data_IF_691435442769
#
_entry.id   IF_691435442769
#
_cell.length_a   1.000
_cell.length_b   1.000
_cell.length_c   1.000
_cell.angle_alpha   90.00
_cell.angle_beta   90.00
_cell.angle_gamma   90.00
#
_symmetry.space_group_name_H-M   'P 1'
#
loop_
_entity.id
_entity.type
_entity.pdbx_description
1 polymer ?
#
# COMPACT_ATOMS: atom_id res chain seq x y z
N UNK A 1 6.23 2.43 27.18
CA UNK A 1 4.28 1.47 27.23
C UNK A 1 4.14 1.52 25.80
N UNK A 2 4.25 0.42 25.62
CA UNK A 2 4.12 -0.57 24.13
C UNK A 2 3.00 -1.70 24.05
N UNK A 3 2.21 -1.66 24.96
CA UNK A 3 1.62 -2.62 25.08
C UNK A 3 0.13 -2.01 24.17
N UNK A 4 -0.62 -3.32 23.24
CA UNK A 4 -1.41 -3.13 22.27
C UNK A 4 -3.08 -3.60 22.97
N UNK A 5 -3.22 -2.30 22.36
CA UNK A 5 -4.94 -1.88 23.01
C UNK A 5 -5.97 -3.27 22.93
N UNK A 6 -5.62 -4.23 21.69
CA UNK A 6 -6.09 -5.40 21.77
C UNK A 6 -6.17 -6.47 22.80
N UNK A 7 -4.13 -6.46 23.60
CA UNK A 7 -4.41 -7.07 24.23
C UNK A 7 -4.89 -6.40 25.82
N UNK A 8 -4.39 -5.78 25.92
CA UNK A 8 -5.15 -5.34 27.07
C UNK A 8 -7.11 -4.87 27.10
N UNK A 9 -7.51 -5.32 25.75
CA UNK A 9 -8.96 -5.47 25.63
C UNK A 9 -9.24 -6.90 26.36
N UNK A 10 -8.23 -7.98 26.25
CA UNK A 10 -8.08 -9.36 26.23
C UNK A 10 -8.66 -9.29 27.77
N UNK A 11 -7.37 -8.64 28.55
CA UNK A 11 -7.14 -8.71 29.55
C UNK A 11 -8.09 -8.39 30.48
N UNK A 12 -9.35 -7.42 29.81
CA UNK A 12 -10.89 -7.10 30.74
C UNK A 12 -10.28 -5.57 31.20
N UNK A 13 -9.37 -5.07 30.70
CA UNK A 13 -8.99 -3.61 30.49
C UNK A 13 -8.91 -2.74 29.42
N UNK A 14 -10.39 -2.38 28.78
CA UNK A 14 -10.15 -1.31 27.36
C UNK A 14 -9.54 -0.65 27.60
N UNK A 15 -8.56 -0.28 26.74
CA UNK A 15 -8.38 0.93 26.94
C UNK A 15 -9.17 2.34 26.46
N UNK A 16 -9.29 3.56 27.10
CA UNK A 16 -9.82 4.80 26.45
C UNK A 16 -8.91 5.18 25.28
N UNK A 17 -9.40 4.82 23.90
CA UNK A 17 -8.85 5.50 22.83
C UNK A 17 -9.55 6.56 22.49
N UNK A 18 -8.90 8.11 22.25
CA UNK A 18 -9.15 8.88 21.60
C UNK A 18 -9.50 8.98 20.17
N UNK A 19 -10.69 9.46 19.43
CA UNK A 19 -10.82 9.45 18.40
C UNK A 19 -9.84 9.81 17.25
N UNK A 20 -9.24 9.38 16.30
CA UNK A 20 -8.41 9.91 15.50
C UNK A 20 -8.97 9.94 14.15
N UNK A 21 -8.78 10.90 13.43
CA UNK A 21 -9.17 10.70 11.80
C UNK A 21 -8.94 9.88 10.86
N UNK A 22 -9.88 9.54 10.29
CA UNK A 22 -9.50 8.77 9.38
C UNK A 22 -10.00 9.14 7.62
N UNK A 23 -9.23 8.89 7.04
CA UNK A 23 -9.85 9.17 5.69
C UNK A 23 -10.81 8.28 5.14
N UNK A 24 -11.55 8.17 4.57
CA UNK A 24 -12.29 7.39 3.95
C UNK A 24 -13.12 8.08 2.74
N UNK A 25 -12.48 7.25 1.20
CA UNK A 25 -12.54 8.01 0.08
C UNK A 25 -13.80 8.04 -0.93
N UNK A 26 -14.98 6.52 -0.29
CA UNK A 26 -15.91 6.65 -0.86
C UNK A 26 -16.63 5.45 -0.04
N UNK A 27 -17.67 5.87 0.60
CA UNK A 27 -18.84 4.99 1.61
C UNK A 27 -20.12 4.82 0.64
N UNK A 28 -20.32 3.44 -0.14
CA UNK A 28 -21.83 3.58 -1.05
C UNK A 28 -22.52 2.94 -0.01
N UNK A 29 -23.39 2.69 -0.01
CA UNK A 29 -24.63 1.33 0.09
C UNK A 29 -25.19 0.67 -1.24
N UNK A 30 -24.28 -0.72 -1.15
CA UNK A 30 -25.28 -1.55 -2.60
C UNK A 30 -26.06 -2.18 -2.22
N UNK A 31 -26.88 -2.32 -1.01
CA UNK A 31 -27.44 -3.44 -1.00
C UNK A 31 -28.12 -3.37 0.69
N UNK A 32 -29.44 -3.71 0.56
CA UNK A 32 -29.76 -3.63 1.44
C UNK A 32 -30.94 -5.27 1.75
N UNK A 33 -30.03 -6.43 1.84
CA UNK A 33 -30.56 -7.43 1.56
C UNK A 33 -31.88 -7.93 2.70
N UNK A 34 -31.74 -7.31 3.39
CA UNK A 34 -33.20 -7.48 4.48
C UNK A 34 -32.94 -6.27 5.46
N UNK A 35 -34.26 -6.15 6.46
CA UNK A 35 -33.96 -5.37 7.78
C UNK A 35 -33.14 -5.16 8.46
N UNK A 36 -32.11 -6.33 8.86
CA UNK A 36 -30.75 -6.40 9.39
C UNK A 36 -29.82 -6.03 9.12
N UNK A 37 -29.78 -6.21 7.65
CA UNK A 37 -28.70 -6.01 6.87
C UNK A 37 -28.57 -5.44 5.65
N UNK A 38 -27.19 -4.83 5.99
CA UNK A 38 -26.75 -3.39 5.03
C UNK A 38 -25.07 -4.18 3.83
N UNK A 39 -25.66 -3.72 2.93
CA UNK A 39 -23.81 -4.06 2.22
C UNK A 39 -23.47 -2.64 1.75
N UNK A 40 -22.33 -2.59 1.87
CA UNK A 40 -21.58 -1.50 1.64
C UNK A 40 -20.07 -1.42 0.69
N UNK A 41 -19.82 -0.81 0.17
CA UNK A 41 -18.75 -0.46 -0.63
C UNK A 41 -18.09 0.53 0.15
N UNK A 42 -16.49 0.31 0.34
CA UNK A 42 -15.97 1.34 1.20
C UNK A 42 -14.63 1.11 0.53
N UNK A 43 -14.03 2.92 -0.05
CA UNK A 43 -12.24 3.24 -0.49
C UNK A 43 -11.98 4.24 0.96
N UNK A 44 -10.74 3.69 1.42
CA UNK A 44 -10.72 4.31 2.62
C UNK A 44 -8.94 4.44 2.36
N UNK A 45 -8.42 5.19 3.24
CA UNK A 45 -6.76 5.17 3.30
C UNK A 45 -6.12 4.18 4.54
N UNK A 46 -4.89 4.02 4.35
CA UNK A 46 -4.38 2.66 5.22
C UNK A 46 -4.46 3.40 6.84
N UNK A 47 -4.91 2.14 7.37
CA UNK A 47 -5.73 2.33 9.23
C UNK A 47 -6.87 2.28 9.54
N UNK A 48 -7.62 2.69 8.80
CA UNK A 48 -9.25 2.42 8.72
C UNK A 48 -9.54 1.05 9.15
N UNK A 49 -10.29 1.11 10.11
CA UNK A 49 -10.65 0.18 10.75
C UNK A 49 -12.37 -0.58 10.33
N UNK A 50 -12.81 -1.15 9.48
CA UNK A 50 -14.46 -1.33 9.35
C UNK A 50 -14.97 -1.65 10.15
N UNK A 51 -14.61 -2.51 10.88
CA UNK A 51 -15.37 -2.70 12.60
C UNK A 51 -15.42 -1.15 13.20
N UNK A 52 -14.63 -0.24 13.33
CA UNK A 52 -14.81 1.10 14.07
C UNK A 52 -15.76 1.54 12.90
N UNK A 53 -16.22 1.58 11.75
CA UNK A 53 -17.01 2.56 10.74
C UNK A 53 -18.00 1.83 11.00
N UNK A 54 -18.49 0.61 10.69
CA UNK A 54 -19.59 -0.22 10.64
C UNK A 54 -19.92 0.35 12.16
N UNK A 55 -19.57 0.17 13.66
CA UNK A 55 -20.11 0.93 15.04
C UNK A 55 -20.59 2.04 14.65
N UNK A 56 -19.67 3.09 14.34
CA UNK A 56 -19.71 4.20 14.15
C UNK A 56 -21.07 4.77 13.29
N UNK A 57 -21.19 4.25 12.20
CA UNK A 57 -22.36 4.14 11.10
C UNK A 57 -23.77 3.76 12.48
N UNK A 58 -23.53 2.72 12.37
CA UNK A 58 -24.89 1.70 13.44
C UNK A 58 -25.22 3.57 14.34
N UNK A 59 -24.11 3.38 15.25
CA UNK A 59 -24.47 4.48 16.35
C UNK A 59 -25.24 5.84 15.42
N UNK A 60 -24.54 6.53 14.83
CA UNK A 60 -25.13 7.61 13.86
C UNK A 60 -26.33 7.30 13.52
N UNK A 61 -26.82 5.94 13.02
CA UNK A 61 -28.18 6.18 12.80
C UNK A 61 -29.05 5.67 13.39
N UNK A 62 -28.78 5.54 15.02
CA UNK A 62 -29.21 5.47 16.41
C UNK A 62 -29.98 3.45 16.80
N UNK A 63 -29.13 2.92 15.99
CA UNK A 63 -28.89 1.57 16.32
C UNK A 63 -27.57 0.70 16.96
N UNK A 64 -27.43 -0.17 16.88
CA UNK A 64 -26.04 -1.24 16.96
C UNK A 64 -25.60 -1.75 15.56
N UNK A 65 -24.36 -2.14 15.25
CA UNK A 65 -24.25 -2.71 14.49
C UNK A 65 -22.51 -3.68 14.46
N UNK A 66 -22.26 -4.37 13.54
CA UNK A 66 -21.20 -5.07 13.42
C UNK A 66 -20.93 -5.74 12.46
N UNK A 67 -19.65 -6.08 12.01
CA UNK A 67 -19.38 -6.59 10.69
C UNK A 67 -19.88 -8.17 10.67
N UNK A 68 -20.49 -8.89 9.38
CA UNK A 68 -21.23 -10.12 9.62
C UNK A 68 -20.28 -11.04 8.65
N UNK A 69 -19.52 -10.02 7.40
CA UNK A 69 -19.13 -10.16 6.39
C UNK A 69 -18.18 -8.77 5.69
N UNK A 70 -15.94 -9.59 5.57
CA UNK A 70 -15.82 -8.65 5.12
C UNK A 70 -15.09 -9.02 3.84
N UNK A 71 -15.19 -8.79 2.95
CA UNK A 71 -14.13 -8.81 1.36
C UNK A 71 -13.44 -7.58 0.67
N UNK A 72 -12.09 -8.25 1.08
CA UNK A 72 -11.19 -6.62 0.37
C UNK A 72 -10.86 -7.17 -0.74
N UNK A 73 -11.64 -6.19 -1.92
CA UNK A 73 -11.28 -6.54 -3.18
C UNK A 73 -10.40 -5.70 -3.96
N UNK A 74 -9.45 -4.90 -2.81
CA UNK A 74 -8.17 -4.33 -3.57
C UNK A 74 -7.50 -3.74 -2.53
N UNK A 75 -6.16 -3.50 -2.84
CA UNK A 75 -5.39 -2.98 -2.04
C UNK A 75 -3.67 -2.28 -2.58
N UNK A 76 -3.75 -1.13 -2.62
CA UNK A 76 -3.00 -0.66 -3.62
C UNK A 76 -3.09 -0.72 -5.13
N UNK A 77 -2.12 -1.23 -5.79
CA UNK A 77 -2.43 -1.88 -7.42
C UNK A 77 -2.95 -3.28 -7.45
N UNK A 78 -2.87 -4.04 -6.02
CA UNK A 78 -3.62 -5.12 -5.95
C UNK A 78 -5.09 -5.55 -5.90
N UNK A 79 -5.33 -5.96 -6.77
CA UNK A 79 -7.18 -6.42 -6.99
C UNK A 79 -7.18 -8.03 -7.12
N UNK A 80 -8.40 -8.02 -6.55
CA UNK A 80 -8.70 -9.37 -5.99
C UNK A 80 -8.71 -10.59 -7.52
N UNK A 81 -8.71 -10.19 -8.35
CA UNK A 81 -8.33 -10.87 -9.54
C UNK A 81 -7.07 -11.22 -9.39
N UNK A 82 -6.04 -10.80 -9.34
CA UNK A 82 -4.90 -10.92 -9.29
C UNK A 82 -4.33 -12.02 -8.06
N UNK A 83 -5.49 -12.21 -6.76
CA UNK A 83 -5.22 -13.09 -5.91
C UNK A 83 -5.33 -14.83 -6.17
N UNK A 84 -4.00 -15.21 -5.44
CA UNK A 84 -4.04 -16.69 -5.71
C UNK A 84 -4.38 -17.53 -4.62
N UNK A 85 -5.29 -18.61 -4.66
CA UNK A 85 -5.16 -19.41 -3.28
C UNK A 85 -4.09 -19.99 -2.49
N UNK A 86 -4.49 -20.27 -1.21
CA UNK A 86 -3.43 -20.64 0.06
C UNK A 86 -2.55 -21.64 -0.76
N UNK A 87 -3.34 -22.67 -1.30
CA UNK A 87 -2.71 -23.91 -1.34
C UNK A 87 -1.52 -23.65 -2.44
N UNK A 88 -2.29 -22.76 -3.32
CA UNK A 88 -0.99 -22.41 -4.38
C UNK A 88 0.20 -21.44 -4.10
N UNK A 89 0.21 -21.49 -3.01
CA UNK A 89 0.97 -20.05 -2.64
C UNK A 89 1.88 -20.72 -1.80
N UNK A 90 1.86 -21.74 -1.23
CA UNK A 90 2.88 -22.53 -0.06
C UNK A 90 3.35 -23.78 -1.05
N UNK A 91 4.66 -23.83 -1.31
CA UNK A 91 5.53 -24.89 -1.98
C UNK A 91 5.12 -26.16 -1.83
N UNK A 92 4.71 -27.16 -2.80
CA UNK A 92 4.58 -28.98 -1.83
C UNK A 92 5.87 -29.23 -1.83
N UNK A 93 6.53 -28.51 -1.35
CA UNK A 93 7.76 -29.22 -1.09
C UNK A 93 8.78 -28.46 -0.43
N UNK A 94 9.50 -28.57 0.71
CA UNK A 94 10.69 -27.88 1.58
C UNK A 94 11.56 -27.91 0.70
N UNK A 95 11.85 -28.05 -0.20
CA UNK A 95 12.95 -27.80 -1.40
C UNK A 95 12.88 -27.52 -2.53
N UNK A 96 10.83 -26.75 -2.73
CA UNK A 96 10.77 -26.22 -3.98
C UNK A 96 11.23 -25.06 -3.76
N UNK A 97 11.44 -24.22 -5.26
CA UNK A 97 11.68 -22.37 -4.98
C UNK A 97 10.28 -22.30 -4.62
N UNK A 98 10.11 -21.23 -3.81
CA UNK A 98 9.56 -20.56 -3.01
C UNK A 98 8.81 -19.24 -4.27
N UNK A 99 8.99 -19.55 -5.25
CA UNK A 99 9.13 -17.96 -6.02
C UNK A 99 7.83 -17.96 -7.07
N UNK A 100 7.39 -18.84 -7.31
CA UNK A 100 6.30 -19.06 -8.15
C UNK A 100 5.46 -18.43 -8.68
N UNK A 101 4.39 -18.01 -7.68
CA UNK A 101 3.61 -16.91 -7.50
C UNK A 101 3.96 -15.95 -7.72
N UNK A 102 5.36 -14.94 -7.58
CA UNK A 102 5.71 -13.55 -7.06
C UNK A 102 5.69 -12.57 -8.35
N UNK A 103 4.94 -11.66 -7.98
CA UNK A 103 4.59 -10.35 -8.94
C UNK A 103 6.00 -9.53 -8.86
N UNK A 104 6.51 -8.60 -10.13
CA UNK A 104 7.53 -7.94 -10.06
C UNK A 104 7.66 -6.85 -8.66
N UNK A 105 8.58 -6.33 -8.41
CA UNK A 105 8.60 -5.23 -7.54
C UNK A 105 7.80 -4.32 -7.88
N UNK A 106 7.65 -3.58 -9.46
CA UNK A 106 7.11 -2.51 -10.15
C UNK A 106 5.83 -2.60 -10.15
N UNK A 107 5.23 -3.71 -9.94
CA UNK A 107 3.48 -4.26 -9.78
C UNK A 107 3.15 -3.69 -8.61
N UNK A 108 3.95 -3.72 -7.20
CA UNK A 108 3.88 -3.12 -6.01
C UNK A 108 3.90 -1.49 -6.38
N UNK A 109 4.64 -0.64 -7.00
CA UNK A 109 5.25 0.32 -6.81
C UNK A 109 4.26 1.10 -7.79
N UNK A 110 3.22 0.32 -8.46
CA UNK A 110 2.49 1.20 -9.35
C UNK A 110 1.85 2.30 -9.27
N UNK A 111 0.88 2.67 -8.41
CA UNK A 111 1.07 3.52 -7.81
C UNK A 111 1.87 5.22 -7.40
N UNK A 112 2.99 4.94 -7.30
CA UNK A 112 4.03 5.41 -7.20
C UNK A 112 4.52 6.18 -8.60
N UNK A 113 4.83 7.43 -9.01
CA UNK A 113 5.50 8.49 -10.24
C UNK A 113 6.60 7.89 -10.75
N UNK A 114 6.67 7.54 -11.97
CA UNK A 114 8.16 6.56 -12.07
C UNK A 114 9.34 8.11 -12.80
N UNK A 115 9.74 7.99 -12.76
CA UNK A 115 11.48 9.01 -12.95
C UNK A 115 12.08 8.65 -13.73
N UNK A 116 12.25 8.64 -15.05
CA UNK A 116 13.55 7.64 -15.76
C UNK A 116 14.82 8.42 -15.55
N UNK A 117 15.92 7.51 -15.40
CA UNK A 117 17.30 7.84 -15.18
C UNK A 117 18.02 6.78 -16.20
N UNK A 118 19.32 7.34 -16.51
CA UNK A 118 20.23 6.66 -16.96
C UNK A 118 20.70 5.91 -16.38
N UNK A 119 21.70 4.95 -16.60
CA UNK A 119 22.46 4.22 -15.47
C UNK A 119 23.01 5.26 -15.15
N UNK A 120 24.37 5.69 -15.54
CA UNK A 120 25.32 7.34 -15.02
C UNK A 120 24.67 8.00 -14.02
N UNK A 121 23.22 8.43 -14.10
CA UNK A 121 22.45 9.16 -13.07
C UNK A 121 21.92 8.35 -12.00
N UNK A 122 21.83 7.07 -12.40
CA UNK A 122 21.36 6.11 -10.98
C UNK A 122 22.20 5.37 -10.06
N UNK A 123 23.41 5.63 -10.89
CA UNK A 123 24.77 4.99 -10.14
C UNK A 123 25.04 5.84 -8.74
N UNK A 124 24.62 6.81 -8.65
CA UNK A 124 24.77 7.83 -7.18
C UNK A 124 23.61 7.37 -5.83
N UNK A 125 22.42 7.05 -7.30
CA UNK A 125 21.33 6.52 -6.02
C UNK A 125 21.60 5.15 -5.35
N UNK A 126 22.44 4.32 -6.48
CA UNK A 126 22.51 2.68 -6.15
C UNK A 126 23.77 3.13 -4.58
N UNK A 127 24.12 4.26 -4.49
CA UNK A 127 24.95 4.14 -3.48
C UNK A 127 24.61 4.80 -2.32
N UNK A 128 23.33 5.59 -2.43
CA UNK A 128 22.68 6.41 -1.53
C UNK A 128 22.82 7.35 -0.93
N UNK A 129 23.36 8.75 -2.06
CA UNK A 129 23.31 9.62 -2.73
C UNK A 129 22.81 9.95 -3.18
N UNK A 130 22.66 11.66 -2.77
CA UNK A 130 21.21 12.53 -3.76
C UNK A 130 21.91 13.34 -4.93
N UNK A 131 20.79 12.92 -6.12
CA UNK A 131 21.18 13.79 -7.14
C UNK A 131 20.92 14.94 -7.78
N UNK A 132 21.09 15.83 -8.40
CA UNK A 132 20.50 16.88 -9.02
C UNK A 132 19.22 16.55 -9.54
N UNK A 133 18.01 17.34 -9.73
CA UNK A 133 16.88 17.65 -10.71
C UNK A 133 17.23 18.66 -11.26
N UNK A 134 17.59 19.29 -11.87
CA UNK A 134 18.42 20.00 -12.47
C UNK A 134 18.15 19.55 -14.20
N UNK A 135 18.94 18.09 -14.05
CA UNK A 135 19.14 17.51 -15.27
C UNK A 135 17.97 16.62 -15.66
N UNK A 136 16.94 16.71 -14.75
CA UNK A 136 15.98 15.91 -14.81
C UNK A 136 14.47 16.50 -14.69
N UNK A 137 14.93 17.76 -14.89
CA UNK A 137 13.25 19.16 -14.96
C UNK A 137 12.65 18.15 -16.06
N UNK A 138 13.02 18.10 -17.17
CA UNK A 138 12.07 17.45 -18.57
C UNK A 138 11.30 16.39 -18.27
N UNK A 139 12.22 15.27 -17.02
CA UNK A 139 11.49 13.86 -16.94
C UNK A 139 10.36 13.83 -15.92
N UNK A 140 10.84 14.59 -14.88
CA UNK A 140 9.82 15.26 -13.56
C UNK A 140 8.22 14.32 -13.97
N UNK A 141 7.82 13.48 -13.66
CA UNK A 141 6.07 13.07 -13.77
C UNK A 141 5.14 14.66 -12.94
N UNK A 142 4.67 14.91 -13.54
CA UNK A 142 3.33 16.32 -13.76
C UNK A 142 2.61 15.55 -12.08
N UNK A 143 2.46 14.12 -11.42
CA UNK A 143 1.83 13.28 -10.77
C UNK A 143 2.63 13.79 -9.15
N UNK A 144 4.31 13.64 -9.58
CA UNK A 144 4.87 13.85 -8.68
C UNK A 144 5.22 15.48 -8.22
N UNK A 145 4.65 15.69 -6.86
CA UNK A 145 4.96 17.15 -6.26
C UNK A 145 6.52 17.58 -6.46
N UNK A 146 7.20 18.13 -6.79
CA UNK A 146 8.71 18.51 -6.90
C UNK A 146 9.05 19.20 -5.17
N UNK A 147 8.14 19.29 -4.28
CA UNK A 147 8.28 19.74 -2.86
C UNK A 147 8.31 18.45 -2.19
N UNK A 148 8.54 17.59 -1.63
CA UNK A 148 8.61 16.58 -0.81
C UNK A 148 7.83 15.05 -1.62
N UNK A 149 7.09 15.08 -2.86
CA UNK A 149 6.98 14.19 -3.26
C UNK A 149 7.61 12.72 -3.90
N UNK A 150 6.67 11.37 -3.34
CA UNK A 150 7.78 10.20 -3.41
C UNK A 150 8.06 10.01 -4.86
N UNK A 151 8.96 9.60 -5.51
CA UNK A 151 8.75 8.66 -7.06
C UNK A 151 9.93 7.73 -6.70
N UNK A 152 9.72 6.76 -8.00
CA UNK A 152 10.47 5.64 -8.02
C UNK A 152 11.19 5.76 -8.93
N UNK A 153 12.78 5.65 -8.85
CA UNK A 153 13.31 5.97 -9.91
C UNK A 153 14.01 4.84 -10.83
N UNK A 154 13.95 4.78 -12.07
CA UNK A 154 14.03 3.67 -13.02
C UNK A 154 14.88 4.05 -13.97
N UNK A 155 15.74 3.33 -14.60
CA UNK A 155 17.19 2.53 -14.89
C UNK A 155 17.18 1.26 -15.39
N UNK A 156 17.50 1.47 -16.74
CA UNK A 156 17.41 -0.03 -17.89
C UNK A 156 15.75 -0.98 -17.54
N UNK A 157 14.61 -0.04 -17.38
CA UNK A 157 13.31 -0.63 -17.13
C UNK A 157 13.31 -1.18 -16.10
N UNK A 158 13.73 -1.00 -15.12
CA UNK A 158 13.51 -1.37 -13.50
C UNK A 158 13.53 -0.39 -12.40
N UNK A 159 12.95 -0.66 -11.75
CA UNK A 159 13.11 0.37 -10.43
C UNK A 159 14.58 0.08 -9.35
N UNK A 160 15.01 0.88 -9.05
CA UNK A 160 16.65 0.99 -8.95
C UNK A 160 16.29 1.44 -7.21
N UNK A 161 15.47 3.07 -7.33
CA UNK A 161 15.28 3.21 -5.70
C UNK A 161 13.56 4.21 -5.62
N UNK A 162 13.30 4.02 -4.29
CA UNK A 162 12.57 5.04 -4.38
C UNK A 162 13.04 6.21 -3.56
N UNK A 163 13.20 7.62 -4.18
CA UNK A 163 13.45 8.75 -3.53
C UNK A 163 12.49 9.50 -3.25
N UNK A 164 12.68 10.93 -2.95
CA UNK A 164 12.08 12.23 -2.34
C UNK A 164 12.61 13.41 -3.16
N UNK A 165 11.63 13.64 -3.66
CA UNK A 165 12.05 15.24 -4.72
C UNK A 165 12.08 16.21 -3.21
N UNK A 166 13.71 16.98 -3.33
CA UNK A 166 13.46 18.08 -2.37
C UNK A 166 14.08 18.94 -2.34
N UNK A 167 14.61 20.10 -1.73
CA UNK A 167 15.57 21.39 -2.30
C UNK A 167 16.02 21.10 -3.82
N UNK A 168 15.40 20.72 -4.45
CA UNK A 168 16.28 20.54 -6.12
C UNK A 168 17.10 19.12 -6.29
N UNK A 169 17.00 18.61 -5.22
CA UNK A 169 17.76 16.88 -5.43
C UNK A 169 16.56 15.88 -5.22
N UNK A 170 16.76 14.84 -5.80
CA UNK A 170 16.14 13.32 -5.60
C UNK A 170 17.06 12.47 -4.91
N UNK A 171 16.80 12.75 -3.61
CA UNK A 171 16.87 11.97 -2.38
C UNK A 171 16.77 10.62 -2.05
N UNK A 172 17.44 9.58 -2.25
CA UNK A 172 17.24 7.86 -1.87
C UNK A 172 16.50 7.99 -0.77
N UNK A 173 15.24 7.22 -0.74
CA UNK A 173 14.53 6.69 0.62
C UNK A 173 14.85 5.17 0.76
N UNK A 174 14.77 4.62 0.31
CA UNK A 174 15.28 3.10 -0.14
C UNK A 174 15.83 2.56 -1.42
N UNK A 175 16.55 2.29 -1.17
CA UNK A 175 17.06 1.37 -2.25
C UNK A 175 16.65 -0.16 -2.50
N UNK A 176 16.36 -0.06 -4.21
CA UNK A 176 15.79 -1.46 -4.43
C UNK A 176 16.65 -2.59 -5.28
N UNK A 177 17.59 -3.57 -4.34
CA UNK A 177 18.33 -4.42 -4.77
C UNK A 177 17.72 -5.20 -5.97
N UNK A 178 18.15 -5.51 -7.15
CA UNK A 178 17.70 -6.40 -8.36
C UNK A 178 17.52 -7.95 -7.47
N UNK A 179 16.34 -8.34 -7.09
CA UNK A 179 16.33 -9.81 -6.69
C UNK A 179 16.18 -10.61 -7.84
N UNK A 180 16.63 -11.50 -7.74
CA UNK A 180 16.69 -12.48 -8.74
C UNK A 180 16.33 -12.58 -9.40
N UNK A 181 15.70 -12.61 -10.75
CA UNK A 181 14.89 -12.34 -11.95
C UNK A 181 13.37 -13.00 -11.77
N UNK A 182 12.06 -12.73 -11.45
CA UNK A 182 10.88 -13.97 -11.84
C UNK A 182 11.31 -14.09 -13.18
N UNK A 183 11.10 -16.06 -13.29
CA UNK A 183 10.92 -16.17 -14.79
C UNK A 183 9.88 -15.63 -15.38
N UNK A 184 10.55 -15.86 -17.17
CA UNK A 184 9.58 -14.65 -17.67
C UNK A 184 8.51 -15.76 -18.04
N UNK A 185 7.40 -15.34 -18.30
CA UNK A 185 6.16 -16.36 -18.74
C UNK A 185 6.39 -16.79 -19.97
#
# INVERSE_FOLDING_TARGET
QGERAYDLAREGQPPDLPPRPARVDRFELLARPDADSAEFAVTSGKGVYMRSLARDLARAVGTVGHIAALRRLRVGPFAEAMAISLDKAVPPDDNAPALGPLLAVETALADIPALALTEAEASPLKDGQAISLIPLLGRIPAAANPDGGLVRAVAGGRAVALGRLQDGMLHPVRLLVPGAQAPSP
#
